data_IF_118617089712
#
_entry.id   IF_118617089712
#
_cell.length_a   1.000
_cell.length_b   1.000
_cell.length_c   1.000
_cell.angle_alpha   90.00
_cell.angle_beta   90.00
_cell.angle_gamma   90.00
#
_symmetry.space_group_name_H-M   'P 1'
#
loop_
_entity.id
_entity.type
_entity.pdbx_description
1 polymer ?
#
# COMPACT_ATOMS: atom_id res chain seq x y z
N UNK A 1 25.38 5.30 -16.07
CA UNK A 1 24.52 6.80 -16.20
C UNK A 1 23.81 6.38 -18.19
N UNK A 2 24.56 6.65 -19.11
CA UNK A 2 24.18 6.70 -20.20
C UNK A 2 23.49 5.13 -20.91
N UNK A 3 23.54 4.41 -20.41
CA UNK A 3 22.77 3.11 -20.42
C UNK A 3 20.87 3.18 -19.09
N UNK A 4 21.40 3.74 -18.26
CA UNK A 4 20.45 3.86 -17.39
C UNK A 4 19.25 4.87 -17.99
N UNK A 5 19.50 5.86 -18.51
CA UNK A 5 18.96 7.07 -19.43
C UNK A 5 18.59 6.43 -20.76
N UNK A 6 19.00 5.95 -21.60
CA UNK A 6 18.59 4.91 -22.78
C UNK A 6 17.34 3.96 -22.37
N UNK A 7 17.54 3.26 -21.02
CA UNK A 7 16.66 2.35 -20.64
C UNK A 7 15.21 3.19 -19.80
N UNK A 8 15.14 4.38 -19.11
CA UNK A 8 14.53 4.90 -19.16
C UNK A 8 13.52 5.52 -19.96
N UNK A 9 14.59 5.78 -21.31
CA UNK A 9 13.29 6.32 -22.38
C UNK A 9 12.84 5.77 -22.96
N UNK A 10 13.53 4.21 -23.03
CA UNK A 10 12.59 2.82 -23.91
C UNK A 10 11.26 2.71 -22.96
N UNK A 11 11.16 2.43 -22.03
CA UNK A 11 10.19 2.12 -21.17
C UNK A 11 9.26 3.65 -21.13
N UNK A 12 9.33 4.45 -20.73
CA UNK A 12 8.64 5.89 -21.16
C UNK A 12 7.55 5.56 -22.20
N UNK A 13 8.46 5.09 -23.44
CA UNK A 13 7.94 5.05 -24.93
C UNK A 13 6.65 3.55 -24.61
N UNK A 14 6.87 2.62 -24.14
CA UNK A 14 5.62 1.75 -23.43
C UNK A 14 4.67 1.10 -22.46
N UNK A 15 5.37 2.22 -21.27
CA UNK A 15 4.38 2.78 -20.29
C UNK A 15 3.55 3.73 -20.48
N UNK A 16 2.36 3.78 -20.29
CA UNK A 16 1.53 5.02 -20.74
C UNK A 16 1.54 5.79 -19.42
N UNK A 17 1.73 5.56 -18.43
CA UNK A 17 2.21 6.15 -17.11
C UNK A 17 2.93 5.54 -16.20
N UNK A 18 4.35 5.60 -16.33
CA UNK A 18 5.29 5.10 -14.98
C UNK A 18 4.81 5.60 -13.66
N UNK A 19 4.46 7.02 -13.52
CA UNK A 19 3.81 7.45 -12.61
C UNK A 19 2.94 6.76 -11.80
N UNK A 20 1.77 6.91 -12.79
CA UNK A 20 0.58 5.71 -12.09
C UNK A 20 1.09 4.35 -11.66
N UNK A 21 1.93 3.69 -12.71
CA UNK A 21 1.88 2.81 -12.43
C UNK A 21 3.11 2.49 -10.42
N UNK A 22 3.95 3.25 -10.35
CA UNK A 22 4.09 3.69 -8.96
C UNK A 22 3.22 3.76 -8.61
N UNK A 23 2.28 4.73 -8.83
CA UNK A 23 1.30 5.38 -7.84
C UNK A 23 -0.09 4.15 -7.19
N UNK A 24 -0.10 3.25 -8.05
CA UNK A 24 -0.80 2.04 -7.99
C UNK A 24 -0.34 1.11 -7.19
N UNK A 25 1.00 1.11 -7.25
CA UNK A 25 1.92 -0.03 -6.16
C UNK A 25 1.98 1.02 -4.84
N UNK A 26 2.34 1.78 -4.78
CA UNK A 26 2.39 2.58 -3.56
C UNK A 26 1.51 2.37 -2.68
N UNK A 27 0.24 2.81 -3.44
CA UNK A 27 -1.28 2.73 -2.98
C UNK A 27 -1.70 1.25 -2.09
N UNK A 28 -0.97 0.40 -2.73
CA UNK A 28 -1.26 -1.27 -2.42
C UNK A 28 -0.54 -1.58 -1.63
N UNK A 29 0.81 -1.53 -1.26
CA UNK A 29 2.11 -1.71 -0.50
C UNK A 29 2.42 -0.90 0.45
N UNK A 30 2.36 0.23 0.52
CA UNK A 30 2.64 1.23 1.70
C UNK A 30 2.01 1.03 2.50
N UNK A 31 0.66 0.98 2.93
CA UNK A 31 -0.41 0.77 4.15
C UNK A 31 0.15 -0.50 4.88
N UNK A 32 0.74 -1.45 4.53
CA UNK A 32 1.07 -2.39 5.02
C UNK A 32 1.83 -2.65 5.95
N UNK A 33 3.12 -1.41 5.17
CA UNK A 33 4.22 -1.10 5.53
C UNK A 33 4.57 -0.28 6.69
N UNK A 34 3.30 0.71 6.57
CA UNK A 34 3.09 2.09 7.54
C UNK A 34 3.54 1.91 8.47
N UNK A 35 2.78 1.33 9.78
CA UNK A 35 2.52 1.00 11.01
C UNK A 35 4.17 -0.01 11.87
N UNK A 36 4.19 -0.99 10.97
CA UNK A 36 5.39 -2.26 11.60
C UNK A 36 6.70 -0.85 11.25
N UNK A 37 6.95 -0.51 10.18
CA UNK A 37 7.94 0.58 10.37
C UNK A 37 8.30 1.58 11.08
N UNK A 38 6.82 2.35 11.49
CA UNK A 38 6.85 3.35 12.65
C UNK A 38 7.14 2.85 14.10
N UNK A 39 6.86 1.46 14.35
CA UNK A 39 7.13 1.04 15.39
C UNK A 39 8.62 0.30 15.48
N UNK A 40 9.30 0.39 14.22
CA UNK A 40 11.03 0.78 14.20
C UNK A 40 11.84 2.29 15.06
N UNK A 41 11.20 3.23 15.08
CA UNK A 41 11.54 4.17 15.36
C UNK A 41 10.87 4.96 16.28
N UNK A 42 9.72 4.40 16.55
CA UNK A 42 8.32 4.60 17.62
C UNK A 42 8.43 3.92 18.22
N UNK A 43 7.87 3.85 19.75
CA UNK A 43 8.27 2.79 20.71
C UNK A 43 6.48 2.78 20.87
N UNK A 44 5.74 3.51 20.63
CA UNK A 44 4.13 3.80 20.85
C UNK A 44 3.95 2.46 19.72
N UNK A 45 4.21 2.64 18.25
CA UNK A 45 4.08 1.88 17.53
C UNK A 45 4.53 0.54 17.03
N UNK A 46 4.84 0.41 18.36
CA UNK A 46 5.31 -1.63 18.30
C UNK A 46 4.28 -2.58 18.47
N UNK A 47 4.65 -3.37 18.31
CA UNK A 47 3.47 -4.60 18.07
C UNK A 47 3.99 -5.91 18.60
N UNK A 48 3.72 -6.80 19.06
CA UNK A 48 4.36 -8.16 19.00
C UNK A 48 4.25 -9.06 17.64
N UNK A 49 5.11 -9.86 17.58
CA UNK A 49 5.78 -10.75 16.46
C UNK A 49 4.89 -10.97 15.32
N UNK A 50 3.55 -12.12 15.47
CA UNK A 50 2.44 -12.42 14.98
C UNK A 50 1.62 -10.68 14.13
N UNK A 51 1.27 -9.79 15.13
CA UNK A 51 0.58 -8.81 14.76
C UNK A 51 1.42 -8.07 13.66
N UNK A 52 2.80 -7.73 14.22
CA UNK A 52 3.79 -7.89 12.44
C UNK A 52 3.29 -7.71 11.26
N UNK A 53 3.36 -9.35 11.22
CA UNK A 53 2.74 -10.27 9.78
C UNK A 53 1.65 -9.76 9.48
N UNK A 54 0.53 -9.73 10.70
CA UNK A 54 -0.73 -9.60 10.29
C UNK A 54 -1.12 -8.32 10.02
N UNK A 55 -0.18 -7.24 10.05
CA UNK A 55 -0.74 -5.76 9.71
C UNK A 55 -0.24 -5.88 8.46
N UNK A 56 0.87 -6.47 8.47
CA UNK A 56 1.87 -6.23 6.95
C UNK A 56 0.70 -6.81 5.75
N UNK A 57 0.13 -8.17 6.10
CA UNK A 57 -0.83 -8.68 4.59
C UNK A 57 -1.88 -8.37 4.94
N UNK A 58 -2.21 -7.73 5.85
CA UNK A 58 -3.93 -7.44 6.27
C UNK A 58 -4.13 -5.94 5.73
N UNK A 59 -3.33 -5.07 6.14
CA UNK A 59 -2.56 -3.98 5.13
C UNK A 59 -2.67 -3.86 3.81
N UNK A 60 -1.90 -4.45 3.33
CA UNK A 60 -1.65 -4.91 1.55
C UNK A 60 -2.83 -4.92 1.10
N UNK A 61 -3.37 -6.37 1.79
CA UNK A 61 -4.45 -7.52 1.66
C UNK A 61 -5.80 -6.73 1.46
N UNK A 62 -6.21 -5.80 2.51
CA UNK A 62 -6.96 -4.36 2.20
C UNK A 62 -6.71 -3.93 1.35
N UNK A 63 -5.90 -3.46 1.25
CA UNK A 63 -5.59 -1.83 0.01
C UNK A 63 -5.97 -3.04 -1.47
N UNK A 64 -5.68 -4.06 -1.66
CA UNK A 64 -5.27 -5.11 -2.85
C UNK A 64 -6.71 -5.47 -2.91
N UNK A 65 -7.57 -5.95 -1.83
CA UNK A 65 -8.93 -6.03 -2.12
C UNK A 65 -9.55 -5.36 -2.79
N UNK A 66 -9.50 -3.85 -2.19
CA UNK A 66 -9.91 -2.55 -2.45
C UNK A 66 -10.11 -2.30 -4.09
N UNK A 67 -8.42 -2.25 -4.24
CA UNK A 67 -8.30 -1.87 -6.21
C UNK A 67 -8.57 -3.19 -6.80
N UNK A 68 -9.43 -4.21 -6.32
CA UNK A 68 -9.91 -5.21 -6.91
C UNK A 68 -11.49 -4.96 -7.34
N UNK A 69 -12.06 -4.74 -6.12
CA UNK A 69 -13.45 -4.60 -6.02
C UNK A 69 -13.68 -3.02 -7.19
N UNK A 70 -12.62 -2.15 -7.43
CA UNK A 70 -12.72 -0.71 -7.97
C UNK A 70 -12.46 -1.22 -9.58
N UNK A 71 -11.66 -2.18 -9.65
CA UNK A 71 -11.57 -2.67 -11.45
C UNK A 71 -12.87 -3.44 -11.68
N UNK A 72 -13.41 -4.25 -10.63
CA UNK A 72 -14.97 -5.22 -10.78
C UNK A 72 -15.97 -4.08 -11.14
N UNK A 73 -15.71 -3.37 -10.56
CA UNK A 73 -16.73 -2.20 -9.98
C UNK A 73 -17.08 -1.37 -11.47
N UNK A 74 -16.38 -1.41 -12.35
CA UNK A 74 -15.96 -0.60 -13.89
C UNK A 74 -15.51 0.83 -12.92
N UNK A 75 -15.17 1.45 -12.14
CA UNK A 75 -15.39 3.05 -11.89
C UNK A 75 -14.46 3.29 -12.81
N UNK A 76 -14.58 4.21 -13.77
CA UNK A 76 -13.96 5.21 -14.44
C UNK A 76 -13.62 6.22 -14.05
N UNK A 77 -13.04 6.56 -12.80
CA UNK A 77 -12.55 7.40 -12.49
C UNK A 77 -11.43 7.15 -11.73
N UNK A 78 -10.32 6.71 -12.07
CA UNK A 78 -9.16 5.97 -11.69
C UNK A 78 -9.37 5.17 -11.03
N UNK A 79 -8.22 4.75 -10.09
CA UNK A 79 -8.07 3.81 -9.22
C UNK A 79 -8.81 3.57 -8.15
N UNK A 80 -10.10 4.09 -7.94
CA UNK A 80 -10.34 4.30 -6.81
C UNK A 80 -12.12 3.48 -6.74
N UNK A 81 -12.19 2.55 -5.29
CA UNK A 81 -13.27 2.10 -5.46
C UNK A 81 -14.39 3.24 -4.35
N UNK A 82 -15.51 2.98 -4.74
CA UNK A 82 -16.20 4.25 -4.16
C UNK A 82 -15.81 5.78 -3.77
N UNK A 83 -15.18 5.97 -4.66
CA UNK A 83 -14.31 6.97 -4.73
C UNK A 83 -12.92 7.39 -3.52
N UNK A 84 -12.73 6.19 -2.85
CA UNK A 84 -11.71 5.60 -2.38
C UNK A 84 -10.63 4.96 -2.29
N UNK A 85 -9.55 5.42 -2.66
CA UNK A 85 -8.05 4.95 -2.73
C UNK A 85 -7.70 3.83 -2.15
N UNK A 86 -7.21 2.42 -2.86
CA UNK A 86 -7.09 1.62 -2.08
C UNK A 86 -6.08 1.58 -0.88
N UNK A 87 -5.13 2.58 -0.70
CA UNK A 87 -4.72 3.06 0.42
C UNK A 87 -5.13 3.28 1.76
N UNK A 88 -6.75 3.75 1.77
CA UNK A 88 -6.79 4.04 2.65
C UNK A 88 -7.59 3.31 4.05
N UNK A 89 -8.61 1.97 2.87
CA UNK A 89 -8.59 1.10 3.46
C UNK A 89 -7.68 -0.22 4.12
N UNK A 90 -6.44 0.08 3.10
CA UNK A 90 -5.67 -0.74 3.74
C UNK A 90 -4.79 -0.17 4.81
N UNK A 91 -4.70 1.25 5.22
CA UNK A 91 -3.99 1.74 6.12
C UNK A 91 -5.39 1.51 7.53
N UNK A 92 -6.57 1.35 7.44
CA UNK A 92 -7.57 0.91 7.63
C UNK A 92 -7.39 -0.35 8.56
N UNK A 93 -7.08 -1.52 7.88
CA UNK A 93 -6.71 -2.75 8.07
C UNK A 93 -5.43 -2.48 8.79
N UNK A 94 -4.59 -1.99 8.42
CA UNK A 94 -3.47 -1.97 9.29
C UNK A 94 -3.53 -1.28 10.94
N UNK A 95 -4.13 0.10 11.03
CA UNK A 95 -4.74 0.18 12.22
C UNK A 95 -5.83 -0.39 12.89
N UNK A 96 -6.24 -1.22 13.06
CA UNK A 96 -7.30 -1.76 13.72
C UNK A 96 -6.23 -3.44 14.42
N UNK A 97 -5.79 -3.69 13.17
CA UNK A 97 -4.57 -4.60 13.77
C UNK A 97 -3.45 -4.18 14.47
N UNK A 98 -2.93 -2.94 14.32
CA UNK A 98 -2.00 -2.54 15.40
C UNK A 98 -2.70 -1.87 17.09
N UNK A 99 -4.24 -1.52 16.85
CA UNK A 99 -4.97 -1.27 18.27
C UNK A 99 -5.35 -3.01 18.83
N UNK A 100 -5.41 -4.31 18.07
CA UNK A 100 -5.47 -5.34 18.85
C UNK A 100 -3.82 -6.02 19.00
N UNK A 101 -2.83 -5.74 18.61
CA UNK A 101 -1.64 -6.49 18.60
C UNK A 101 -0.49 -5.33 19.36
N UNK A 102 -0.81 -4.57 19.74
CA UNK A 102 -0.16 -2.88 20.35
C UNK A 102 0.39 -4.22 21.52
N UNK A 103 1.72 -3.74 21.63
CA UNK A 103 2.65 -4.36 22.77
C UNK A 103 2.03 -3.12 24.22
N UNK A 104 1.41 -3.43 25.05
CA UNK A 104 1.08 -2.97 26.20
C UNK A 104 2.48 -3.11 26.99
N UNK A 105 3.63 -2.05 27.03
CA UNK A 105 4.45 -1.54 27.94
C UNK A 105 4.29 -1.99 29.11
#
# INVERSE_FOLDING_TARGET
MALSALLGVALLMWFPSVVNLWYVIGSVCVPGLLIPVLGLYIPFFSMKRPWVLASLLGGTGGSLSWLLLGILADQTEGVSFLGLEPFYPGLAVAIALFLLGRKST
#
